data_IF_570770518281
#
_entry.id   IF_570770518281
#
_cell.length_a   1.000
_cell.length_b   1.000
_cell.length_c   1.000
_cell.angle_alpha   90.00
_cell.angle_beta   90.00
_cell.angle_gamma   90.00
#
_symmetry.space_group_name_H-M   'P 1'
#
loop_
_entity.id
_entity.type
_entity.pdbx_description
1 polymer ?
#
# COMPACT_ATOMS: atom_id res chain seq x y z
N UNK A 1 12.77 13.23 -9.92
CA UNK A 1 12.18 12.47 -10.43
C UNK A 1 10.67 11.76 -11.17
N UNK A 2 9.97 12.49 -10.46
CA UNK A 2 8.81 12.12 -11.00
C UNK A 2 8.85 13.22 -12.56
N UNK A 3 8.86 14.36 -12.64
CA UNK A 3 9.23 14.87 -13.92
C UNK A 3 9.90 14.36 -14.72
N UNK A 4 11.38 13.83 -14.27
CA UNK A 4 11.83 12.98 -15.27
C UNK A 4 11.59 11.97 -15.65
N UNK A 5 10.76 11.52 -14.96
CA UNK A 5 10.06 9.94 -15.42
C UNK A 5 9.17 10.58 -16.42
N UNK A 6 7.92 11.50 -16.69
CA UNK A 6 7.13 12.00 -17.61
C UNK A 6 7.86 12.64 -18.86
N UNK A 7 9.17 12.70 -18.60
CA UNK A 7 9.91 13.52 -19.62
C UNK A 7 10.13 12.04 -20.35
N UNK A 8 10.10 10.53 -20.08
CA UNK A 8 11.21 9.39 -20.57
C UNK A 8 12.62 9.35 -20.10
N UNK A 9 13.38 10.34 -19.20
CA UNK A 9 14.37 10.63 -18.93
C UNK A 9 15.11 9.43 -18.23
N UNK A 10 16.18 8.92 -18.77
CA UNK A 10 16.91 7.52 -18.12
C UNK A 10 16.84 7.25 -17.05
N UNK A 11 17.57 8.98 -16.40
CA UNK A 11 17.77 9.13 -15.17
C UNK A 11 16.58 9.24 -13.94
N UNK A 12 15.51 9.91 -14.27
CA UNK A 12 14.20 9.69 -13.32
C UNK A 12 13.74 8.31 -13.16
N UNK A 13 13.75 7.41 -14.33
CA UNK A 13 13.47 6.22 -14.32
C UNK A 13 14.55 5.04 -13.27
N UNK A 14 16.18 5.40 -13.59
CA UNK A 14 16.69 4.85 -12.29
C UNK A 14 16.37 4.88 -11.20
N UNK A 15 16.36 6.55 -10.92
CA UNK A 15 16.14 6.79 -9.37
C UNK A 15 14.56 6.28 -9.17
N UNK A 16 13.79 6.00 -9.28
CA UNK A 16 12.23 5.01 -9.37
C UNK A 16 12.24 3.71 -9.40
N UNK A 17 13.33 3.21 -10.15
CA UNK A 17 13.45 1.83 -9.88
C UNK A 17 14.02 1.60 -8.44
N UNK A 18 15.46 2.19 -8.65
CA UNK A 18 16.01 2.30 -6.94
C UNK A 18 15.39 2.74 -5.95
N UNK A 19 14.59 3.24 -5.74
CA UNK A 19 14.26 4.08 -4.70
C UNK A 19 12.85 3.28 -4.02
N UNK A 20 11.67 2.47 -5.14
CA UNK A 20 10.37 2.24 -5.25
C UNK A 20 10.52 0.66 -5.53
N UNK A 21 11.88 0.04 -5.77
CA UNK A 21 11.61 -1.42 -6.40
C UNK A 21 10.86 -2.90 -5.39
N UNK A 22 11.55 -2.03 -4.01
CA UNK A 22 11.55 -2.81 -2.62
C UNK A 22 9.98 -2.74 -2.01
N UNK A 23 10.07 -1.21 -1.81
CA UNK A 23 8.27 -1.48 -1.55
C UNK A 23 7.28 -1.93 -2.32
N UNK A 24 7.60 -1.44 -3.99
CA UNK A 24 6.26 -2.35 -4.84
C UNK A 24 6.76 -4.23 -4.78
N UNK A 25 7.69 -4.10 -4.71
CA UNK A 25 8.03 -6.05 -4.10
C UNK A 25 6.99 -6.53 -2.66
N UNK A 26 7.34 -5.67 -1.77
CA UNK A 26 6.44 -6.23 -0.24
C UNK A 26 5.30 -5.69 -0.34
N UNK A 27 4.61 -4.79 -0.83
CA UNK A 27 3.39 -4.55 -1.40
C UNK A 27 2.53 -6.10 -2.11
N UNK A 28 3.10 -5.77 -3.49
CA UNK A 28 2.66 -7.02 -4.39
C UNK A 28 2.62 -8.49 -3.64
N UNK A 29 3.71 -8.53 -2.90
CA UNK A 29 3.32 -10.14 -1.66
C UNK A 29 2.59 -10.02 -0.86
N UNK A 30 2.56 -8.93 -0.30
CA UNK A 30 1.25 -8.84 0.61
C UNK A 30 -0.02 -9.03 0.27
N UNK A 31 -0.31 -8.02 -0.66
CA UNK A 31 -2.06 -8.08 -1.15
C UNK A 31 -2.08 -9.03 -2.35
N UNK A 32 -1.36 -9.96 -3.02
CA UNK A 32 -0.83 -10.45 -4.08
C UNK A 32 -0.17 -12.05 -3.81
N UNK A 33 -0.09 -12.73 -1.97
CA UNK A 33 0.86 -14.11 -1.99
C UNK A 33 1.14 -14.58 -3.35
N UNK A 34 -0.04 -15.32 -4.19
CA UNK A 34 0.29 -15.70 -5.48
C UNK A 34 1.26 -15.32 -6.27
N UNK A 35 1.40 -14.02 -6.58
CA UNK A 35 2.70 -13.66 -7.29
C UNK A 35 4.29 -14.05 -7.02
N UNK A 36 4.29 -14.24 -5.73
CA UNK A 36 5.50 -14.84 -4.97
C UNK A 36 6.59 -15.58 -6.16
N UNK A 37 6.20 -16.77 -6.99
CA UNK A 37 6.87 -17.72 -7.49
C UNK A 37 7.65 -16.55 -8.62
N UNK A 38 6.89 -15.71 -9.20
CA UNK A 38 7.51 -15.04 -10.32
C UNK A 38 7.51 -13.27 -10.15
N UNK A 39 7.91 -12.71 -8.74
CA UNK A 39 7.83 -11.64 -8.25
C UNK A 39 8.61 -10.89 -9.03
N UNK A 40 10.04 -11.16 -9.14
CA UNK A 40 10.74 -10.50 -10.36
C UNK A 40 10.39 -9.98 -11.68
N UNK A 41 9.34 -11.02 -12.25
CA UNK A 41 9.22 -10.71 -13.86
C UNK A 41 8.04 -9.27 -13.65
N UNK A 42 7.04 -9.82 -12.24
CA UNK A 42 5.82 -8.66 -12.20
C UNK A 42 6.41 -7.23 -12.07
N UNK A 43 7.75 -7.11 -11.01
CA UNK A 43 8.17 -5.77 -10.85
C UNK A 43 8.26 -5.53 -11.98
N UNK A 44 9.25 -6.06 -12.89
CA UNK A 44 9.53 -5.21 -14.03
C UNK A 44 8.36 -5.08 -14.96
N UNK A 45 7.63 -5.75 -15.49
CA UNK A 45 6.26 -5.46 -16.28
C UNK A 45 5.44 -4.55 -15.82
N UNK A 46 5.42 -4.57 -14.23
CA UNK A 46 4.91 -3.17 -13.31
C UNK A 46 5.84 -1.97 -14.11
N UNK A 47 6.68 -1.77 -13.60
CA UNK A 47 7.43 -0.52 -14.18
C UNK A 47 7.28 -0.57 -15.44
N UNK A 48 7.14 -0.84 -16.41
CA UNK A 48 6.99 -1.00 -17.89
C UNK A 48 5.62 -0.45 -18.16
N UNK A 49 4.57 -1.25 -17.58
CA UNK A 49 3.32 -0.92 -17.37
C UNK A 49 3.40 0.67 -16.95
N UNK A 50 3.88 1.28 -16.12
CA UNK A 50 3.93 2.60 -15.41
C UNK A 50 4.50 3.52 -16.41
N UNK A 51 5.64 3.29 -17.45
CA UNK A 51 6.10 3.74 -18.57
C UNK A 51 4.94 4.33 -19.33
N UNK A 52 4.44 2.68 -20.03
CA UNK A 52 3.98 2.84 -21.23
C UNK A 52 2.35 3.49 -21.65
N UNK A 53 1.65 3.68 -19.91
CA UNK A 53 0.50 4.13 -19.44
C UNK A 53 0.96 6.11 -19.19
N UNK A 54 2.19 6.47 -19.85
CA UNK A 54 2.17 7.67 -18.88
C UNK A 54 1.97 8.26 -17.28
N UNK A 55 2.01 7.33 -16.67
CA UNK A 55 1.48 7.21 -15.27
C UNK A 55 1.55 8.88 -14.96
N UNK A 56 3.01 9.31 -15.27
CA UNK A 56 4.15 10.40 -14.64
C UNK A 56 3.18 12.01 -14.96
N UNK A 57 2.88 11.58 -16.24
CA UNK A 57 2.39 12.45 -17.25
C UNK A 57 1.27 13.34 -17.01
N UNK A 58 0.66 14.70 -16.78
CA UNK A 58 -0.41 15.06 -15.38
C UNK A 58 -0.48 15.29 -14.53
N UNK A 59 -0.18 14.54 -13.21
CA UNK A 59 0.22 14.38 -12.36
C UNK A 59 1.15 15.25 -11.32
N UNK A 60 0.59 16.00 -10.60
CA UNK A 60 1.17 17.51 -10.08
C UNK A 60 1.10 16.20 -8.10
N UNK A 61 2.26 16.42 -7.97
CA UNK A 61 1.82 15.86 -6.10
C UNK A 61 2.87 17.10 -4.92
N UNK A 62 2.15 17.53 -4.65
CA UNK A 62 2.42 18.71 -3.50
C UNK A 62 3.52 18.16 -2.70
N UNK A 63 3.84 17.09 -2.45
CA UNK A 63 4.28 16.11 -1.58
C UNK A 63 4.81 14.49 -1.64
N UNK A 64 5.60 13.94 -1.14
CA UNK A 64 6.11 12.56 -1.37
C UNK A 64 4.75 11.51 -0.64
N UNK A 65 4.18 12.00 -0.23
CA UNK A 65 3.20 11.40 0.61
C UNK A 65 1.76 11.28 -0.73
N UNK A 66 1.86 12.07 -0.83
CA UNK A 66 0.52 12.22 -1.82
C UNK A 66 0.60 10.92 -3.10
N UNK A 67 2.26 11.18 -3.62
CA UNK A 67 2.87 10.28 -4.80
C UNK A 67 2.69 8.97 -3.67
N UNK A 68 2.75 8.41 -3.02
CA UNK A 68 3.09 7.56 -2.16
C UNK A 68 1.64 6.61 -2.26
N UNK A 69 0.88 7.73 -2.20
CA UNK A 69 -0.85 6.99 -2.20
C UNK A 69 -1.32 6.71 -3.84
N UNK A 70 -0.95 7.44 -4.78
CA UNK A 70 -1.11 7.72 -6.15
C UNK A 70 -0.06 6.23 -6.61
N UNK A 71 0.90 5.78 -6.06
CA UNK A 71 1.85 4.43 -6.35
C UNK A 71 0.92 3.59 -5.79
N UNK A 72 0.98 3.48 -4.45
CA UNK A 72 -0.46 2.49 -4.13
C UNK A 72 -1.51 1.90 -5.36
N UNK A 73 -2.50 2.91 -5.42
CA UNK A 73 -3.29 2.56 -6.61
C UNK A 73 -2.94 2.34 -7.63
N UNK A 74 -1.98 2.51 -8.01
CA UNK A 74 -1.37 1.73 -9.54
C UNK A 74 -0.76 0.01 -9.18
N UNK A 75 -0.27 0.15 -8.22
CA UNK A 75 0.59 -1.33 -7.45
C UNK A 75 -0.76 -2.36 -7.48
N UNK A 76 -1.82 -1.74 -6.63
CA UNK A 76 -2.84 -2.25 -6.38
C UNK A 76 -3.87 -2.85 -7.76
N UNK A 77 -3.86 -2.33 -8.72
CA UNK A 77 -4.67 -1.99 -10.08
C UNK A 77 -3.83 -3.00 -10.85
N UNK A 78 -2.88 -2.88 -10.76
CA UNK A 78 -1.87 -4.36 -11.64
C UNK A 78 -2.06 -5.50 -10.84
N UNK A 79 -1.99 -5.78 -9.61
CA UNK A 79 -2.09 -6.62 -9.41
C UNK A 79 -3.15 -7.52 -9.05
N UNK A 80 -4.11 -6.58 -9.25
CA UNK A 80 -5.51 -7.37 -9.75
C UNK A 80 -5.44 -7.61 -10.99
N UNK A 81 -5.05 -7.24 -11.91
CA UNK A 81 -5.25 -7.44 -12.94
C UNK A 81 -4.61 -9.02 -13.75
N UNK A 82 -3.20 -8.58 -12.71
CA UNK A 82 -2.69 -9.82 -13.46
C UNK A 82 -2.90 -11.45 -12.31
N UNK A 83 -3.55 -10.97 -11.33
CA UNK A 83 -3.68 -12.42 -10.43
C UNK A 83 -5.20 -13.16 -10.98
N UNK A 84 -6.14 -12.53 -11.50
CA UNK A 84 -7.65 -12.66 -11.28
C UNK A 84 -8.27 -13.29 -10.36
N UNK A 85 -8.17 -12.91 -9.11
CA UNK A 85 -8.76 -14.37 -8.27
C UNK A 85 -10.27 -14.45 -8.22
N UNK A 86 -10.26 -15.53 -8.16
CA UNK A 86 -11.54 -15.75 -7.69
C UNK A 86 -11.73 -15.88 -6.16
N UNK A 87 -12.27 -14.66 -5.42
CA UNK A 87 -11.88 -14.92 -4.09
C UNK A 87 -13.36 -14.80 -3.71
N UNK A 88 -13.86 -15.68 -2.74
CA UNK A 88 -15.12 -15.72 -1.75
C UNK A 88 -15.12 -13.77 -1.21
N UNK A 89 -16.23 -13.62 -1.47
CA UNK A 89 -16.79 -12.28 -1.19
C UNK A 89 -16.73 -12.21 0.44
N UNK A 90 -16.48 -11.48 1.06
CA UNK A 90 -16.62 -11.08 2.66
C UNK A 90 -17.57 -10.18 2.16
N UNK A 91 -19.31 -10.65 2.50
CA UNK A 91 -20.40 -9.52 2.71
C UNK A 91 -19.66 -8.54 3.30
N UNK A 92 -19.43 -7.34 3.07
CA UNK A 92 -19.49 -5.93 3.00
C UNK A 92 -20.16 -5.61 4.43
N UNK A 93 -21.32 -6.14 4.69
CA UNK A 93 -22.18 -5.31 5.64
C UNK A 93 -21.89 -6.18 6.67
N UNK A 94 -21.39 -7.42 6.44
CA UNK A 94 -21.36 -8.48 7.45
C UNK A 94 -19.98 -8.15 8.51
N UNK A 95 -18.90 -7.85 7.64
CA UNK A 95 -17.34 -7.16 7.98
C UNK A 95 -17.81 -5.96 8.80
N UNK A 96 -18.64 -5.25 8.30
CA UNK A 96 -18.87 -3.54 9.06
C UNK A 96 -20.06 -4.27 10.48
N UNK A 97 -20.77 -5.11 10.35
CA UNK A 97 -21.40 -5.08 11.47
C UNK A 97 -20.91 -6.20 12.56
N UNK A 98 -20.09 -6.50 12.40
CA UNK A 98 -18.78 -7.69 13.25
C UNK A 98 -17.93 -7.15 13.61
N UNK A 99 -17.27 -5.75 12.99
CA UNK A 99 -16.35 -4.76 13.19
C UNK A 99 -16.74 -3.15 14.22
N UNK A 100 -18.06 -3.39 14.30
CA UNK A 100 -18.83 -1.90 14.55
C UNK A 100 -18.57 -1.69 16.16
N UNK A 101 -18.34 -2.75 17.10
CA UNK A 101 -17.89 -2.47 18.55
C UNK A 101 -16.18 -1.67 18.82
N UNK A 102 -15.71 -2.55 17.39
CA UNK A 102 -14.20 -2.44 17.85
C UNK A 102 -14.29 -0.91 17.55
N UNK A 103 -12.82 -0.25 18.19
CA UNK A 103 -12.12 0.75 18.66
C UNK A 103 -11.57 0.99 17.22
N UNK A 104 -11.31 2.14 16.87
CA UNK A 104 -10.64 2.59 15.71
C UNK A 104 -9.04 2.05 15.47
N UNK A 105 -8.49 1.68 16.29
CA UNK A 105 -6.62 0.34 16.66
C UNK A 105 -7.05 0.25 15.83
N UNK A 106 -8.28 -0.80 17.32
CA UNK A 106 -8.53 -1.99 16.70
C UNK A 106 -9.38 -2.68 14.73
N UNK A 107 -10.00 -1.62 14.91
CA UNK A 107 -10.14 -1.53 13.06
C UNK A 107 -8.78 -1.70 12.52
N UNK A 108 -7.93 -0.75 12.48
CA UNK A 108 -6.66 -0.56 11.81
C UNK A 108 -5.82 -1.95 11.79
N UNK A 109 -5.57 -2.32 13.49
CA UNK A 109 -4.95 -4.12 13.55
C UNK A 109 -5.71 -4.60 12.29
N UNK A 110 -7.13 -5.06 12.70
CA UNK A 110 -7.64 -6.10 11.71
C UNK A 110 -7.72 -6.43 10.29
N UNK A 111 -7.77 -4.63 10.01
CA UNK A 111 -7.30 -4.82 8.66
C UNK A 111 -6.26 -4.13 7.73
N UNK A 112 -4.84 -4.06 8.91
CA UNK A 112 -3.81 -4.56 8.14
C UNK A 112 -3.57 -6.17 8.11
N UNK A 113 -4.52 -6.68 9.31
CA UNK A 113 -4.06 -8.20 9.49
C UNK A 113 -4.66 -8.84 7.83
N UNK A 114 -5.56 -7.99 7.36
CA UNK A 114 -6.30 -8.57 5.98
C UNK A 114 -5.49 -8.16 4.86
N UNK A 115 -4.95 -6.96 4.76
CA UNK A 115 -3.75 -6.92 3.74
C UNK A 115 -2.76 -7.82 3.90
N UNK A 116 -2.60 -8.40 4.31
CA UNK A 116 -1.28 -9.49 4.82
C UNK A 116 -0.37 -9.78 5.67
N UNK A 117 -0.21 -8.50 7.00
CA UNK A 117 0.58 -8.04 7.21
C UNK A 117 0.79 -9.34 8.78
N UNK A 118 1.58 -9.56 9.51
CA UNK A 118 1.39 -10.29 10.76
C UNK A 118 1.91 -9.79 11.74
N UNK A 119 1.15 -10.20 12.81
CA UNK A 119 0.74 -9.27 14.09
C UNK A 119 1.80 -8.16 14.27
N UNK A 120 3.11 -8.59 14.74
CA UNK A 120 4.33 -7.55 14.93
C UNK A 120 4.51 -6.29 14.04
N UNK A 121 4.17 -6.57 12.88
CA UNK A 121 4.76 -5.78 11.54
C UNK A 121 3.31 -5.02 11.76
N UNK A 122 2.08 -5.14 12.39
CA UNK A 122 0.53 -4.41 12.43
C UNK A 122 1.01 -3.35 13.60
N UNK A 123 1.62 -4.45 14.84
CA UNK A 123 2.09 -3.40 16.11
C UNK A 123 2.99 -2.25 15.63
N UNK A 124 3.86 -2.37 14.94
CA UNK A 124 4.96 -1.31 14.81
C UNK A 124 3.89 -0.51 13.67
N UNK A 125 3.17 -0.90 12.75
CA UNK A 125 2.44 0.22 12.06
C UNK A 125 1.66 1.47 12.96
N UNK A 126 0.88 0.44 13.66
CA UNK A 126 -0.55 1.28 14.14
C UNK A 126 0.09 2.32 15.38
N UNK A 127 1.44 2.30 15.76
CA UNK A 127 2.43 3.12 16.82
C UNK A 127 1.55 3.22 17.70
N UNK A 128 0.82 2.70 18.35
CA UNK A 128 -0.60 2.51 19.66
C UNK A 128 -0.16 1.27 20.36
N UNK A 129 0.59 2.13 22.14
CA UNK A 129 0.54 1.10 22.82
C UNK A 129 -0.32 -0.10 23.29
N UNK A 130 -1.56 0.31 23.03
CA UNK A 130 -2.32 -0.97 23.13
C UNK A 130 -2.50 -2.39 21.47
N UNK A 131 -1.99 -1.40 20.65
CA UNK A 131 -0.97 -2.30 19.03
C UNK A 131 -0.45 -3.29 19.33
N UNK A 132 -0.65 -4.62 20.56
CA UNK A 132 0.50 -5.73 20.73
C UNK A 132 0.65 -6.66 20.25
N UNK A 133 1.21 -7.33 19.31
CA UNK A 133 0.87 -8.34 18.66
C UNK A 133 0.07 -9.71 18.92
N UNK A 134 0.18 -9.58 20.46
CA UNK A 134 -1.18 -11.13 21.19
C UNK A 134 -2.22 -9.79 21.10
N UNK A 135 -3.11 -8.50 21.01
CA UNK A 135 -4.25 -8.27 20.49
C UNK A 135 -4.11 -8.08 19.15
N UNK A 136 -3.66 -7.87 18.59
CA UNK A 136 -3.76 -8.17 16.93
C UNK A 136 -3.98 -9.31 16.54
N UNK A 137 -3.43 -10.58 17.11
CA UNK A 137 -4.04 -12.25 17.29
C UNK A 137 -5.20 -12.46 17.58
N UNK A 138 -5.31 -11.95 18.69
CA UNK A 138 -6.52 -11.67 19.48
C UNK A 138 -7.88 -11.89 18.62
N UNK A 139 -7.64 -10.43 18.45
CA UNK A 139 -8.63 -9.41 17.42
C UNK A 139 -8.87 -10.16 16.09
N UNK A 140 -7.94 -10.74 15.01
CA UNK A 140 -8.31 -11.12 14.16
C UNK A 140 -9.07 -12.47 14.55
N UNK A 141 -7.84 -13.67 15.60
CA UNK A 141 -9.10 -14.83 15.38
C UNK A 141 -10.33 -14.46 16.17
N UNK A 142 -10.77 -13.50 17.10
CA UNK A 142 -11.95 -13.66 17.50
C UNK A 142 -13.27 -12.83 16.33
N UNK A 143 -12.83 -12.00 15.56
CA UNK A 143 -13.79 -11.53 14.53
C UNK A 143 -13.78 -11.96 13.46
N UNK A 144 -12.81 -12.04 12.76
CA UNK A 144 -13.10 -12.85 11.51
C UNK A 144 -13.00 -14.39 11.69
N UNK A 145 -13.55 -14.86 12.27
CA UNK A 145 -14.23 -16.03 13.01
C UNK A 145 -15.57 -16.21 12.52
N UNK A 146 -16.52 -15.08 12.92
CA UNK A 146 -17.87 -14.14 12.87
C UNK A 146 -17.88 -14.11 11.45
N UNK A 147 -16.81 -13.28 10.67
CA UNK A 147 -17.08 -12.71 9.49
C UNK A 147 -17.58 -13.92 8.39
N UNK A 148 -16.72 -15.06 8.18
CA UNK A 148 -16.50 -16.53 7.47
C UNK A 148 -16.32 -17.29 8.31
N UNK A 149 -17.43 -17.58 9.03
CA UNK A 149 -17.20 -19.30 9.69
C UNK A 149 -16.82 -20.40 9.07
N UNK A 150 -15.57 -20.92 9.91
CA UNK A 150 -14.28 -21.76 9.20
C UNK A 150 -13.41 -21.57 7.64
N UNK A 151 -13.66 -20.34 7.74
CA UNK A 151 -12.44 -20.19 6.80
C UNK A 151 -11.32 -19.81 7.18
N UNK A 152 -10.17 -20.28 6.96
CA UNK A 152 -8.90 -20.18 7.29
C UNK A 152 -7.97 -18.63 6.81
N UNK A 153 -7.28 -18.76 7.27
CA UNK A 153 -7.01 -17.35 7.24
C UNK A 153 -6.28 -16.84 6.11
N UNK A 154 -5.97 -17.72 5.14
CA UNK A 154 -5.91 -17.56 3.56
C UNK A 154 -6.90 -16.92 2.89
N UNK A 155 -7.77 -17.84 3.10
CA UNK A 155 -9.35 -17.05 2.55
C UNK A 155 -9.91 -16.12 2.75
N UNK A 156 -9.45 -15.50 4.41
CA UNK A 156 -10.00 -14.16 4.52
C UNK A 156 -9.09 -13.09 3.79
N UNK A 157 -7.73 -13.17 3.75
CA UNK A 157 -6.48 -12.46 3.43
C UNK A 157 -7.33 -12.50 1.70
N UNK A 158 -6.90 -13.33 1.09
CA UNK A 158 -7.54 -13.36 -0.34
C UNK A 158 -8.95 -12.68 -0.63
N UNK A 159 -9.70 -12.56 0.42
CA UNK A 159 -11.17 -11.16 0.30
C UNK A 159 -11.16 -10.23 0.48
N UNK A 160 -9.88 -9.79 0.94
CA UNK A 160 -9.60 -7.94 1.02
C UNK A 160 -9.42 -7.27 0.01
N UNK A 161 -9.16 -8.29 -0.93
CA UNK A 161 -9.18 -7.15 -2.30
C UNK A 161 -10.99 -6.66 -2.49
N UNK A 162 -11.84 -7.79 -2.45
CA UNK A 162 -13.12 -7.46 -2.62
C UNK A 162 -13.43 -6.48 -1.83
N UNK A 163 -12.77 -6.46 -0.45
CA UNK A 163 -13.34 -5.34 0.78
C UNK A 163 -12.62 -4.18 0.33
N UNK A 164 -11.39 -4.10 -0.30
CA UNK A 164 -10.88 -2.79 -1.04
C UNK A 164 -11.50 -2.11 -1.58
N UNK A 165 -12.17 -3.26 -2.79
CA UNK A 165 -12.90 -2.92 -4.25
C UNK A 165 -14.23 -2.20 -3.57
N UNK A 166 -14.87 -2.70 -2.64
CA UNK A 166 -16.40 -2.08 -2.29
C UNK A 166 -16.04 -1.30 -0.80
N UNK A 167 -14.89 -0.38 -0.20
CA UNK A 167 -15.00 0.14 0.28
C UNK A 167 -14.62 1.63 -0.97
N UNK A 168 -13.40 1.71 -1.78
CA UNK A 168 -13.95 2.50 -2.71
C UNK A 168 -14.85 3.24 -3.64
N UNK A 169 -15.82 2.04 -3.92
CA UNK A 169 -17.32 2.31 -3.87
C UNK A 169 -18.16 2.67 -3.02
N UNK A 170 -18.21 2.45 -1.68
CA UNK A 170 -18.85 2.95 -0.59
C UNK A 170 -18.40 4.12 0.00
N UNK A 171 -18.30 5.35 -0.69
CA UNK A 171 -17.62 6.43 -0.51
C UNK A 171 -18.92 7.48 0.17
N UNK A 172 -18.80 7.21 1.43
CA UNK A 172 -19.85 8.58 2.02
C UNK A 172 -19.22 10.04 1.78
N UNK A 173 -20.21 10.86 0.88
CA UNK A 173 -19.80 12.25 0.78
C UNK A 173 -20.17 13.16 1.91
N UNK A 174 -19.13 13.80 2.64
CA UNK A 174 -17.93 13.96 1.83
C UNK A 174 -16.36 12.92 2.49
N UNK A 175 -15.88 12.27 1.74
CA UNK A 175 -14.93 11.65 2.55
C UNK A 175 -13.60 12.81 3.03
N UNK A 176 -13.09 11.82 3.98
CA UNK A 176 -12.27 13.41 4.76
C UNK A 176 -10.98 13.07 3.42
N UNK A 177 -10.41 14.67 3.55
CA UNK A 177 -9.59 15.14 2.37
C UNK A 177 -8.08 14.36 3.09
N UNK A 178 -7.07 14.06 2.16
CA UNK A 178 -5.29 13.71 2.58
C UNK A 178 -5.18 14.65 3.72
N UNK A 179 -5.38 16.13 3.91
CA UNK A 179 -4.30 16.81 5.06
C UNK A 179 -5.57 16.51 5.89
N UNK A 180 -6.11 15.98 6.08
CA UNK A 180 -6.64 15.57 7.76
C UNK A 180 -5.82 14.17 7.93
N UNK A 181 -5.50 13.10 6.97
CA UNK A 181 -5.13 11.97 7.37
C UNK A 181 -3.39 12.73 7.83
N UNK A 182 -2.83 13.34 7.15
CA UNK A 182 -1.87 14.11 7.51
C UNK A 182 -1.42 14.54 8.42
N UNK A 183 -2.24 15.73 9.10
CA UNK A 183 -2.27 15.82 10.30
C UNK A 183 -2.80 14.88 11.22
N UNK A 184 -3.51 14.09 11.76
CA UNK A 184 -4.19 13.18 12.24
C UNK A 184 -1.95 12.17 12.77
N UNK A 185 -2.08 12.17 11.51
CA UNK A 185 -0.30 10.71 11.74
C UNK A 185 0.95 12.10 12.22
N UNK A 186 0.63 13.36 12.23
CA UNK A 186 1.75 14.39 12.41
C UNK A 186 1.42 14.71 14.06
N UNK A 187 -0.27 14.50 14.31
CA UNK A 187 -0.74 14.98 15.79
C UNK A 187 -1.18 16.58 15.83
N UNK A 188 -0.96 16.90 14.71
CA UNK A 188 -1.42 17.98 14.54
C UNK A 188 -3.02 18.59 14.05
N UNK A 189 -3.07 17.76 14.91
CA UNK A 189 -5.27 18.04 14.88
C UNK A 189 -5.71 18.54 16.05
N UNK A 190 -6.37 19.90 16.64
CA UNK A 190 -6.96 19.78 17.81
C UNK A 190 -7.43 18.47 18.81
N UNK A 191 -8.13 18.21 20.07
CA UNK A 191 -9.13 17.14 19.91
C UNK A 191 -10.25 16.78 19.40
N UNK A 192 -10.56 18.12 19.44
CA UNK A 192 -11.98 18.15 18.64
C UNK A 192 -12.04 17.98 16.90
N UNK A 193 -11.63 18.18 16.48
CA UNK A 193 -11.14 17.35 15.11
C UNK A 193 -10.76 16.50 15.00
N UNK A 194 -9.96 15.78 15.85
CA UNK A 194 -9.53 14.40 15.87
C UNK A 194 -10.50 13.06 16.14
N UNK A 195 -11.47 13.86 17.24
CA UNK A 195 -12.52 12.98 17.79
C UNK A 195 -13.59 12.90 16.54
N UNK A 196 -13.82 13.78 15.53
CA UNK A 196 -14.48 13.94 14.27
C UNK A 196 -13.86 13.03 13.63
N UNK A 197 -12.76 13.25 12.95
CA UNK A 197 -12.28 12.54 12.30
C UNK A 197 -11.83 11.01 12.16
N UNK A 198 -11.27 10.52 13.79
CA UNK A 198 -11.35 8.94 13.89
C UNK A 198 -12.90 8.71 14.44
N UNK A 199 -13.84 9.43 14.41
CA UNK A 199 -15.62 8.42 14.18
C UNK A 199 -16.05 8.55 12.77
N UNK A 200 -15.71 9.03 11.82
CA UNK A 200 -15.71 9.18 10.34
C UNK A 200 -15.01 8.06 9.69
N UNK A 201 -14.10 7.89 10.12
CA UNK A 201 -12.66 6.58 9.66
C UNK A 201 -13.43 5.96 10.16
N UNK A 202 -13.80 5.64 11.62
CA UNK A 202 -14.52 4.41 12.20
C UNK A 202 -15.95 3.84 11.07
N UNK A 203 -16.88 5.02 10.78
CA UNK A 203 -17.90 4.40 10.10
C UNK A 203 -18.20 4.60 8.68
N UNK A 204 -16.85 4.76 8.07
CA UNK A 204 -16.39 5.09 6.56
C UNK A 204 -14.92 4.29 6.25
N UNK A 205 -15.59 2.84 5.51
CA UNK A 205 -14.42 2.13 5.29
C UNK A 205 -13.33 2.60 4.38
N UNK A 206 -14.00 3.13 3.15
CA UNK A 206 -13.41 3.61 2.64
C UNK A 206 -12.02 4.70 3.28
N UNK A 207 -12.61 5.64 4.20
CA UNK A 207 -11.38 6.46 4.94
C UNK A 207 -10.43 5.68 6.11
N UNK A 208 -10.71 4.16 6.18
CA UNK A 208 -10.69 3.60 7.05
C UNK A 208 -9.10 2.98 5.94
N UNK A 209 -9.47 2.70 5.04
CA UNK A 209 -8.67 1.72 4.12
C UNK A 209 -7.60 2.85 4.17
N UNK A 210 -7.83 4.57 3.28
CA UNK A 210 -7.32 5.34 2.82
C UNK A 210 -6.61 5.91 4.20
N UNK A 211 -6.98 6.05 5.47
CA UNK A 211 -6.29 6.14 6.58
C UNK A 211 -4.84 5.22 7.12
N UNK A 212 -5.32 3.72 6.90
CA UNK A 212 -4.34 2.51 7.27
C UNK A 212 -3.64 2.29 6.12
N UNK A 213 -3.77 2.58 4.43
CA UNK A 213 -2.79 2.61 4.00
C UNK A 213 -1.93 4.19 3.76
N UNK A 214 -2.22 5.09 3.85
CA UNK A 214 -1.14 6.08 4.78
C UNK A 214 0.00 5.69 5.17
N UNK A 215 -0.30 5.06 6.64
CA UNK A 215 0.28 4.58 7.65
C UNK A 215 1.10 3.50 7.11
N UNK A 216 1.07 2.61 6.49
CA UNK A 216 1.12 1.78 5.79
C UNK A 216 2.76 2.18 4.70
N UNK A 217 1.81 2.87 3.62
CA UNK A 217 2.91 3.15 2.77
C UNK A 217 4.53 4.32 3.38
N UNK A 218 3.64 4.81 4.46
CA UNK A 218 4.99 5.70 4.88
C UNK A 218 6.04 4.87 5.60
N UNK A 219 6.03 3.83 6.40
CA UNK A 219 6.04 2.60 6.85
C UNK A 219 6.99 1.86 6.15
N UNK A 220 6.16 1.09 5.10
CA UNK A 220 7.15 0.58 3.84
C UNK A 220 8.09 1.31 3.03
N UNK A 221 7.89 2.86 2.85
CA UNK A 221 8.83 3.87 2.74
C UNK A 221 10.08 3.73 3.23
N UNK A 222 9.78 3.79 4.37
CA UNK A 222 11.21 4.20 5.44
C UNK A 222 12.07 3.30 5.82
N UNK A 223 11.25 1.79 5.40
CA UNK A 223 12.04 0.57 5.69
C UNK A 223 12.29 0.30 4.31
N UNK A 224 12.27 0.28 3.28
CA UNK A 224 12.66 -0.19 2.07
C UNK A 224 14.28 0.42 1.69
N UNK A 225 14.82 -0.78 1.53
CA UNK A 225 16.20 0.03 1.19
C UNK A 225 16.51 0.00 -0.62
N UNK A 226 17.22 1.07 -0.61
CA UNK A 226 17.47 1.04 -2.39
C UNK A 226 17.75 -0.39 -2.95
N UNK A 227 17.59 -0.61 -4.48
CA UNK A 227 17.75 -1.79 -5.13
C UNK A 227 18.84 -1.62 -5.54
N UNK A 228 19.65 -3.14 -5.46
CA UNK A 228 21.34 -3.02 -5.78
C UNK A 228 20.94 -3.14 -7.36
N UNK A 229 22.11 -2.84 -8.05
CA UNK A 229 22.21 -2.76 -9.60
C UNK A 229 22.40 -3.50 -10.15
N UNK A 230 22.41 -4.65 -9.50
CA UNK A 230 22.04 -6.27 -10.28
C UNK A 230 20.29 -6.59 -10.33
N UNK A 231 19.51 -5.65 -9.44
CA UNK A 231 18.09 -5.71 -8.96
C UNK A 231 17.57 -5.06 -10.35
N UNK A 232 18.35 -3.90 -10.67
CA UNK A 232 17.73 -2.67 -11.48
C UNK A 232 18.10 -2.68 -13.04
N UNK A 233 19.50 -3.15 -13.36
CA UNK A 233 19.57 -3.48 -14.50
C UNK A 233 18.47 -4.44 -15.36
N UNK A 234 18.24 -4.78 -15.43
CA UNK A 234 16.94 -6.11 -15.79
C UNK A 234 15.87 -5.13 -16.19
N UNK A 235 15.52 -4.23 -14.98
CA UNK A 235 13.95 -3.69 -15.14
C UNK A 235 14.44 -2.74 -16.26
N UNK A 236 15.78 -1.74 -16.03
CA UNK A 236 16.10 -0.48 -17.18
C UNK A 236 16.31 -1.30 -18.38
N UNK A 237 16.52 -2.12 -18.52
CA UNK A 237 16.58 -2.96 -20.24
C UNK A 237 15.16 -3.11 -20.96
N UNK A 238 14.38 -3.77 -19.82
CA UNK A 238 13.17 -3.87 -20.46
C UNK A 238 12.58 -2.75 -20.50
N UNK A 239 12.88 -1.57 -20.27
CA UNK A 239 12.47 -0.17 -20.33
C UNK A 239 13.10 0.46 -21.49
N UNK A 240 13.88 -0.21 -21.99
CA UNK A 240 14.50 0.34 -23.17
C UNK A 240 16.02 1.20 -22.94
N UNK A 241 16.22 1.38 -21.75
CA UNK A 241 17.30 2.04 -21.33
C UNK A 241 18.49 1.52 -21.12
N UNK A 242 19.52 1.51 -21.89
CA UNK A 242 20.79 1.11 -22.21
C UNK A 242 21.73 1.10 -21.25
N UNK A 243 22.06 -0.05 -20.84
CA UNK A 243 22.68 -0.37 -19.36
C UNK A 243 24.10 0.26 -19.28
N UNK A 244 24.69 0.13 -20.70
CA UNK A 244 25.74 1.36 -21.09
C UNK A 244 25.61 2.61 -21.00
N UNK A 245 25.00 3.46 -21.43
CA UNK A 245 24.83 4.93 -20.89
C UNK A 245 24.56 5.15 -19.46
N UNK A 246 23.97 4.08 -18.91
CA UNK A 246 24.02 4.11 -16.94
C UNK A 246 24.92 4.16 -16.33
N UNK A 247 25.85 3.14 -16.89
CA UNK A 247 27.26 2.91 -15.78
C UNK A 247 27.90 4.14 -15.48
N UNK A 248 27.82 5.49 -16.57
CA UNK A 248 28.62 6.37 -16.25
C UNK A 248 27.96 7.51 -15.37
N UNK A 249 26.31 7.57 -15.44
CA UNK A 249 25.39 8.02 -14.53
C UNK A 249 25.23 7.09 -12.94
N UNK A 250 25.38 6.12 -12.67
CA UNK A 250 25.49 5.36 -11.57
C UNK A 250 26.98 5.25 -10.78
N UNK A 251 27.95 5.69 -11.61
CA UNK A 251 29.43 5.90 -10.86
C UNK A 251 28.93 7.05 -9.83
N UNK A 252 28.51 8.05 -10.60
CA UNK A 252 28.56 9.58 -9.68
C UNK A 252 27.52 9.72 -8.81
N UNK A 253 25.71 8.80 -8.56
CA UNK A 253 24.99 8.24 -7.38
C UNK A 253 25.65 7.87 -6.45
N UNK A 254 26.58 6.39 -6.73
CA UNK A 254 26.85 5.66 -5.16
C UNK A 254 28.06 6.40 -4.95
N UNK A 255 28.78 7.71 -5.20
CA UNK A 255 30.18 8.19 -4.81
C UNK A 255 29.52 9.30 -4.03
N UNK A 256 28.25 9.49 -3.78
CA UNK A 256 27.86 10.99 -2.77
C UNK A 256 27.35 10.19 -1.45
N UNK A 257 27.35 8.92 -1.37
CA UNK A 257 27.03 8.74 -0.22
C UNK A 257 28.36 8.35 1.30
#
# INVERSE_FOLDING_TARGET
MAEDCARGEPRGWLEFVRDYRELSCRMLLNYFPALAPEIGQHLTAFFRRARDSAWFTGLQFSNEREFLMAFRDLLFAYGREVTRLPAPAIPVEKYVEVTKDLSLVEREMLWLWLKGYDATQIAAMVANAAATAQAVQGIADQKLAQVLPGAGAEVLRASVVHLLEAAAKTKSDPCLPWKTFNNLVNGQTTWRERELAEAHIKDCLNCLDRFTSFQEMIRLRKDAQPASQAEINPVLAELGFSTARSRGLISRLFSRS
#
